data_IF_814250173675
#
_entry.id   IF_814250173675
#
_cell.length_a   1.000
_cell.length_b   1.000
_cell.length_c   1.000
_cell.angle_alpha   90.00
_cell.angle_beta   90.00
_cell.angle_gamma   90.00
#
_symmetry.space_group_name_H-M   'P 1'
#
loop_
_entity.id
_entity.type
_entity.pdbx_description
1 polymer ?
#
# COMPACT_ATOMS: atom_id res chain seq x y z
N UNK A 1 33.19 -4.21 17.46
CA UNK A 1 32.35 -3.39 17.47
C UNK A 1 31.41 -3.83 17.04
N UNK A 2 30.43 -4.92 17.12
CA UNK A 2 29.20 -5.37 16.73
C UNK A 2 28.25 -3.89 17.48
N UNK A 3 27.80 -3.55 16.09
CA UNK A 3 26.98 -2.19 15.86
C UNK A 3 25.12 -2.90 16.56
N UNK A 4 24.63 -2.85 17.44
CA UNK A 4 23.63 -3.35 17.60
C UNK A 4 22.39 -2.37 16.92
N UNK A 5 22.13 -3.21 15.69
CA UNK A 5 21.28 -2.40 15.25
C UNK A 5 19.71 -2.71 16.02
N UNK A 6 19.18 -1.45 16.56
CA UNK A 6 18.10 -2.09 16.98
C UNK A 6 16.78 -2.82 15.51
N UNK A 7 15.99 -3.84 16.63
CA UNK A 7 15.56 -5.03 15.74
C UNK A 7 14.30 -3.96 15.93
N UNK A 8 14.10 -3.19 15.81
CA UNK A 8 12.68 -2.02 16.36
C UNK A 8 11.98 -1.40 14.97
N UNK A 9 11.01 -1.75 14.38
CA UNK A 9 10.94 -0.93 13.51
C UNK A 9 10.71 0.30 13.94
N UNK A 10 10.64 1.48 12.63
CA UNK A 10 11.14 2.78 12.51
C UNK A 10 9.91 3.81 12.88
N UNK A 11 8.56 3.03 12.07
CA UNK A 11 7.35 3.74 11.93
C UNK A 11 6.98 3.77 14.20
N UNK A 12 7.15 2.38 14.60
CA UNK A 12 6.67 2.08 16.10
C UNK A 12 7.50 2.45 16.74
N UNK A 13 8.96 2.66 16.71
CA UNK A 13 9.47 3.55 17.06
C UNK A 13 9.34 5.31 17.10
N UNK A 14 9.07 5.90 16.18
CA UNK A 14 8.54 6.79 16.14
C UNK A 14 7.42 7.96 16.40
N UNK A 15 6.40 6.62 16.27
CA UNK A 15 4.77 7.21 16.06
C UNK A 15 4.30 8.14 17.44
N UNK A 16 4.63 9.08 17.82
CA UNK A 16 3.56 9.82 18.58
C UNK A 16 2.23 10.45 19.04
N UNK A 17 1.48 9.91 17.57
CA UNK A 17 0.44 10.38 17.59
C UNK A 17 -0.91 9.13 17.45
N UNK A 18 -1.85 9.33 18.49
CA UNK A 18 -2.92 8.40 18.22
C UNK A 18 -3.77 8.11 16.98
N UNK A 19 -4.40 7.24 16.57
CA UNK A 19 -5.46 7.15 15.36
C UNK A 19 -5.92 8.17 15.19
N UNK A 20 -6.72 8.90 16.03
CA UNK A 20 -7.79 9.96 16.01
C UNK A 20 -6.76 10.99 15.69
N UNK A 21 -5.07 11.66 16.19
CA UNK A 21 -4.77 12.79 15.90
C UNK A 21 -3.90 12.46 14.85
N UNK A 22 -4.09 11.21 14.36
CA UNK A 22 -3.44 11.00 12.53
C UNK A 22 -4.35 11.58 11.93
N UNK A 23 -6.24 11.07 12.00
CA UNK A 23 -7.05 11.14 11.19
C UNK A 23 -7.58 12.29 11.07
N UNK A 24 -7.27 13.44 12.04
CA UNK A 24 -7.64 14.59 12.42
C UNK A 24 -7.24 15.68 11.24
N UNK A 25 -6.21 15.65 10.63
CA UNK A 25 -5.62 16.72 9.54
C UNK A 25 -6.77 16.37 7.90
N UNK A 26 -6.97 14.76 7.96
CA UNK A 26 -7.87 14.56 6.81
C UNK A 26 -9.21 14.76 6.85
N UNK A 27 -9.90 14.61 8.21
CA UNK A 27 -11.29 15.00 8.48
C UNK A 27 -11.08 16.77 8.30
N UNK A 28 -10.07 17.33 9.15
CA UNK A 28 -10.77 18.58 8.73
C UNK A 28 -10.51 18.84 6.94
N UNK A 29 -9.39 18.41 6.54
CA UNK A 29 -9.42 18.61 4.90
C UNK A 29 -10.79 18.25 4.29
N UNK A 30 -11.72 17.22 4.59
CA UNK A 30 -12.85 16.82 3.86
C UNK A 30 -14.08 17.58 4.64
N UNK A 31 -14.19 18.02 5.70
CA UNK A 31 -15.23 18.76 6.22
C UNK A 31 -14.51 20.36 5.02
N UNK A 32 -13.53 20.52 5.04
CA UNK A 32 -13.59 21.76 4.27
C UNK A 32 -13.85 21.80 2.53
N UNK A 33 -14.24 20.22 2.20
CA UNK A 33 -14.87 20.06 0.90
C UNK A 33 -13.83 19.57 -0.05
N UNK A 34 -12.27 18.96 0.77
CA UNK A 34 -11.27 18.76 -0.24
C UNK A 34 -11.19 17.24 -0.14
N UNK A 35 -10.99 16.57 -1.86
CA UNK A 35 -10.72 15.42 -2.06
C UNK A 35 -9.86 14.56 -0.90
N UNK A 36 -9.90 13.78 -0.38
CA UNK A 36 -8.71 12.75 0.95
C UNK A 36 -9.15 11.77 0.20
N UNK A 37 -9.20 11.11 -0.75
CA UNK A 37 -9.49 9.88 -1.36
C UNK A 37 -8.45 9.28 -2.62
N UNK A 38 -7.43 10.51 -3.05
CA UNK A 38 -6.60 10.40 -4.35
C UNK A 38 -6.20 8.85 -4.52
N UNK A 39 -5.88 8.40 -3.44
CA UNK A 39 -4.96 6.96 -3.43
C UNK A 39 -6.71 5.69 -4.08
N UNK A 40 -7.88 6.27 -3.38
CA UNK A 40 -8.98 5.24 -3.67
C UNK A 40 -9.44 5.60 -5.05
N UNK A 41 -9.15 6.60 -5.55
CA UNK A 41 -9.57 7.07 -6.94
C UNK A 41 -8.93 6.58 -8.05
N UNK A 42 -6.99 6.27 -7.66
CA UNK A 42 -6.40 6.02 -9.12
C UNK A 42 -6.40 4.56 -8.76
N UNK A 43 -6.66 3.73 -7.71
CA UNK A 43 -7.03 2.69 -7.79
C UNK A 43 -8.01 1.98 -8.31
N UNK A 44 -9.21 2.46 -8.33
CA UNK A 44 -10.56 2.42 -8.85
C UNK A 44 -10.69 2.62 -10.44
N UNK A 45 -9.51 3.61 -11.12
CA UNK A 45 -9.08 4.00 -12.26
C UNK A 45 -8.34 2.70 -12.97
N UNK A 46 -7.16 2.41 -12.55
CA UNK A 46 -6.30 1.26 -12.64
C UNK A 46 -6.92 -0.14 -13.03
N UNK A 47 -8.17 -0.64 -11.75
CA UNK A 47 -8.76 -2.24 -11.95
C UNK A 47 -9.66 -1.59 -13.30
N UNK A 48 -10.23 -0.73 -13.27
CA UNK A 48 -10.91 -0.49 -14.62
C UNK A 48 -10.37 -0.63 -15.61
N UNK A 49 -9.16 -0.41 -15.81
CA UNK A 49 -8.40 -0.29 -16.93
C UNK A 49 -7.47 -1.39 -17.08
N UNK A 50 -6.66 -2.41 -16.03
CA UNK A 50 -6.48 -3.91 -16.30
C UNK A 50 -7.37 -4.77 -15.77
N UNK A 51 -8.27 -5.00 -15.73
CA UNK A 51 -9.69 -5.89 -15.39
C UNK A 51 -10.99 -5.04 -16.24
N UNK A 52 -11.07 -4.94 -17.47
CA UNK A 52 -12.11 -4.44 -18.25
C UNK A 52 -13.26 -5.51 -18.75
N UNK A 53 -12.62 -6.30 -19.14
CA UNK A 53 -14.22 -7.84 -19.13
C UNK A 53 -14.56 -7.95 -17.38
N UNK A 54 -13.88 -7.54 -15.99
CA UNK A 54 -14.51 -8.50 -15.31
C UNK A 54 -15.19 -7.03 -14.09
N UNK A 55 -15.32 -6.06 -15.44
CA UNK A 55 -15.87 -4.47 -14.96
C UNK A 55 -17.06 -4.07 -15.74
N UNK A 56 -17.27 -5.14 -16.87
CA UNK A 56 -18.05 -4.53 -17.96
C UNK A 56 -19.44 -4.57 -17.73
N UNK A 57 -20.23 -5.32 -17.33
CA UNK A 57 -21.17 -6.83 -17.36
C UNK A 57 -22.33 -6.52 -15.78
N UNK A 58 -21.47 -6.55 -15.03
CA UNK A 58 -21.56 -6.26 -13.45
C UNK A 58 -19.98 -6.02 -12.66
N UNK A 59 -19.57 -5.35 -12.23
CA UNK A 59 -18.73 -4.58 -11.33
C UNK A 59 -18.19 -6.00 -10.69
N UNK A 60 -17.58 -6.51 -10.84
CA UNK A 60 -16.82 -7.84 -10.02
C UNK A 60 -16.52 -7.29 -8.80
N UNK A 61 -16.93 -7.83 -7.79
CA UNK A 61 -16.44 -7.52 -6.27
C UNK A 61 -14.77 -7.65 -6.33
N UNK A 62 -13.66 -6.97 -6.69
CA UNK A 62 -12.27 -7.24 -6.59
C UNK A 62 -11.98 -7.86 -5.20
N UNK A 63 -10.90 -8.37 -5.03
CA UNK A 63 -9.99 -8.26 -3.73
C UNK A 63 -9.42 -7.63 -3.76
N UNK A 64 -8.85 -6.71 -2.47
CA UNK A 64 -7.77 -5.88 -1.99
C UNK A 64 -7.32 -5.65 -1.13
N UNK A 65 -5.85 -5.90 -1.01
CA UNK A 65 -5.06 -5.81 0.52
C UNK A 65 -4.87 -3.98 0.75
N UNK A 66 -5.05 -3.64 1.68
CA UNK A 66 -4.44 -2.56 1.97
C UNK A 66 -3.36 -2.53 3.19
N UNK A 67 -2.30 -2.88 2.27
CA UNK A 67 -1.00 -3.12 3.18
C UNK A 67 -0.29 -2.11 3.90
N UNK A 68 -0.20 -2.10 5.58
CA UNK A 68 0.12 -0.87 5.84
C UNK A 68 -1.02 0.10 6.11
N UNK A 69 -1.87 -0.52 6.03
CA UNK A 69 -3.34 0.40 6.38
C UNK A 69 -3.56 1.43 7.30
N UNK A 70 -2.85 1.74 8.54
CA UNK A 70 -2.72 2.24 9.52
C UNK A 70 -4.51 2.52 9.83
N UNK A 71 -4.77 4.01 9.71
CA UNK A 71 -6.15 4.32 10.39
C UNK A 71 -7.66 3.71 9.49
N UNK A 72 -6.55 3.09 7.91
CA UNK A 72 -8.00 2.32 7.18
C UNK A 72 -8.39 3.58 6.32
N UNK A 73 -7.71 4.56 6.03
CA UNK A 73 -8.42 5.58 5.05
C UNK A 73 -8.79 5.13 3.79
N UNK A 74 -7.92 4.50 3.31
CA UNK A 74 -7.54 3.92 1.78
C UNK A 74 -8.85 2.65 1.23
N UNK A 75 -8.69 1.51 2.85
CA UNK A 75 -9.56 0.49 2.53
C UNK A 75 -10.89 0.64 3.23
N UNK A 76 -11.07 1.81 3.95
CA UNK A 76 -12.43 1.83 3.79
C UNK A 76 -13.14 2.41 2.67
N UNK A 77 -12.30 3.45 1.87
CA UNK A 77 -13.14 3.74 1.06
C UNK A 77 -13.09 2.90 -0.73
N UNK A 78 -12.17 2.08 -0.47
CA UNK A 78 -12.41 0.98 -1.11
C UNK A 78 -13.54 0.15 -1.35
N UNK A 79 -13.46 -0.08 0.37
CA UNK A 79 -14.62 -1.01 0.35
C UNK A 79 -16.07 -0.19 -0.05
N UNK A 80 -16.40 1.11 0.50
CA UNK A 80 -17.79 1.59 0.06
C UNK A 80 -17.59 1.97 -1.60
N UNK A 81 -16.40 1.16 -2.72
CA UNK A 81 -16.85 1.15 -3.94
C UNK A 81 -16.88 -0.36 -3.97
N UNK A 82 -17.46 -1.07 -3.12
CA UNK A 82 -18.13 -2.23 -3.61
C UNK A 82 -16.82 -3.02 -3.70
N UNK A 83 -15.70 -3.18 -3.05
CA UNK A 83 -14.52 -4.18 -2.88
C UNK A 83 -14.39 -4.71 -1.72
N UNK A 84 -14.20 -5.88 -2.14
CA UNK A 84 -13.43 -7.09 -0.88
C UNK A 84 -11.81 -6.43 -0.39
N UNK A 85 -12.26 -6.19 0.69
CA UNK A 85 -10.76 -5.27 1.72
C UNK A 85 -10.77 -6.01 2.95
N UNK A 86 -9.07 -6.35 2.33
CA UNK A 86 -8.90 -6.81 3.93
C UNK A 86 -7.56 -5.51 4.07
N UNK A 87 -7.28 -5.00 5.41
CA UNK A 87 -6.94 -4.20 5.86
C UNK A 87 -5.37 -4.73 7.01
N UNK A 88 -4.24 -4.88 6.52
CA UNK A 88 -2.56 -5.37 7.47
C UNK A 88 -2.20 -4.08 7.98
N UNK A 89 -1.62 -3.93 9.40
CA UNK A 89 -0.64 -2.73 9.79
C UNK A 89 -0.48 -3.56 11.24
N UNK A 90 1.12 -3.20 11.46
CA UNK A 90 2.06 -3.84 12.25
C UNK A 90 1.57 -2.84 13.70
N UNK A 91 1.23 -1.50 13.77
CA UNK A 91 0.57 -0.73 14.92
C UNK A 91 -0.94 -0.90 15.36
N UNK A 92 -0.89 -1.28 16.07
CA UNK A 92 -1.93 -1.72 17.00
C UNK A 92 -2.98 -0.60 17.39
N UNK A 93 -2.25 0.65 17.27
CA UNK A 93 -2.86 2.22 17.90
C UNK A 93 -3.60 2.27 16.93
N UNK A 94 -2.95 2.52 15.77
CA UNK A 94 -3.73 2.64 13.89
C UNK A 94 -5.05 1.72 13.58
N UNK A 95 -4.61 0.23 14.27
CA UNK A 95 -5.98 -0.70 13.72
C UNK A 95 -6.77 -0.55 14.73
N UNK A 96 -6.71 -0.32 16.25
CA UNK A 96 -7.63 0.35 16.67
C UNK A 96 -8.56 1.33 16.26
N UNK A 97 -7.90 2.22 15.48
CA UNK A 97 -8.79 3.45 15.06
C UNK A 97 -9.19 2.89 13.85
N UNK A 98 -8.98 2.04 12.96
CA UNK A 98 -9.56 1.41 11.61
C UNK A 98 -11.08 0.57 12.16
N UNK A 99 -10.77 -0.30 13.20
CA UNK A 99 -11.60 -0.99 13.96
C UNK A 99 -12.82 -0.04 14.13
N UNK A 100 -12.27 0.85 14.70
CA UNK A 100 -13.73 1.66 15.52
C UNK A 100 -14.48 2.68 14.59
N UNK A 101 -13.64 3.08 12.82
CA UNK A 101 -14.52 3.65 11.67
C UNK A 101 -15.38 2.19 10.83
N UNK A 102 -14.84 1.15 10.45
CA UNK A 102 -15.79 0.00 10.16
C UNK A 102 -15.37 -1.20 10.83
N UNK A 103 -16.04 -1.71 11.46
CA UNK A 103 -15.71 -2.52 12.35
C UNK A 103 -16.28 -3.81 11.29
N UNK A 104 -17.12 -3.80 10.38
CA UNK A 104 -17.37 -4.60 9.59
C UNK A 104 -16.28 -5.12 8.27
N UNK A 105 -15.31 -4.62 8.62
CA UNK A 105 -14.03 -4.78 7.67
C UNK A 105 -13.20 -5.78 8.50
N UNK A 106 -12.44 -6.70 7.69
CA UNK A 106 -11.52 -7.43 8.10
C UNK A 106 -10.09 -6.67 8.58
N UNK A 107 -9.41 -6.63 9.80
CA UNK A 107 -8.34 -5.54 10.22
C UNK A 107 -7.12 -6.72 10.94
N UNK A 108 -5.95 -7.25 10.09
CA UNK A 108 -4.72 -7.53 10.90
C UNK A 108 -3.87 -7.32 11.42
N UNK A 109 -3.92 -7.53 12.67
CA UNK A 109 -2.43 -6.75 13.35
C UNK A 109 -1.21 -7.81 12.87
N UNK A 110 -0.47 -7.20 11.73
CA UNK A 110 0.59 -8.58 11.49
C UNK A 110 1.85 -7.71 11.10
N UNK A 111 3.17 -8.04 10.90
CA UNK A 111 4.35 -7.65 9.89
C UNK A 111 4.33 -8.25 8.28
N UNK A 112 3.96 -7.06 7.49
CA UNK A 112 4.09 -7.70 6.11
C UNK A 112 5.42 -8.15 5.82
N UNK A 113 6.00 -8.95 6.18
CA UNK A 113 7.76 -9.76 6.28
C UNK A 113 7.40 -11.04 5.96
N UNK A 114 6.02 -11.16 7.34
CA UNK A 114 5.57 -12.32 7.75
C UNK A 114 4.23 -12.85 7.86
N UNK A 115 3.25 -11.91 7.03
CA UNK A 115 2.26 -11.94 6.81
C UNK A 115 2.14 -13.09 5.93
N UNK A 116 1.08 -13.94 6.64
CA UNK A 116 -0.34 -14.81 5.73
C UNK A 116 -1.53 -15.24 5.57
N UNK A 117 -1.67 -14.92 4.51
CA UNK A 117 -3.55 -15.15 4.13
C UNK A 117 -3.78 -16.29 3.18
N UNK A 118 -4.83 -16.91 3.26
CA UNK A 118 -5.23 -17.84 2.64
C UNK A 118 -6.04 -17.10 1.36
N UNK A 119 -5.85 -16.16 0.54
CA UNK A 119 -6.30 -15.78 -1.02
C UNK A 119 -5.31 -14.95 -1.37
N UNK A 120 -5.75 -15.53 -2.46
CA UNK A 120 -4.67 -14.15 -3.44
C UNK A 120 -5.62 -12.80 -3.93
N UNK A 121 -4.92 -11.90 -4.10
CA UNK A 121 -5.72 -10.55 -4.40
C UNK A 121 -5.91 -9.79 -5.47
N UNK A 122 -6.22 -9.00 -5.89
CA UNK A 122 -6.54 -8.35 -7.57
C UNK A 122 -5.88 -7.24 -7.39
N UNK A 123 -5.70 -6.65 -6.10
CA UNK A 123 -4.79 -5.68 -5.73
C UNK A 123 -4.27 -5.13 -4.38
N UNK A 124 -2.94 -4.79 -4.36
CA UNK A 124 -2.74 -4.93 -3.27
C UNK A 124 -1.88 -3.49 -2.79
N UNK A 125 -2.64 -2.30 -1.97
CA UNK A 125 -2.39 -0.94 -2.07
C UNK A 125 -0.99 -0.75 -0.67
N UNK A 126 -0.48 -0.02 -0.88
CA UNK A 126 0.73 0.79 -0.16
C UNK A 126 0.95 2.02 0.01
N UNK A 127 -0.28 2.55 0.41
CA UNK A 127 -0.56 4.17 0.23
C UNK A 127 0.44 5.24 1.47
N UNK A 128 0.98 4.87 2.77
CA UNK A 128 1.16 5.67 3.66
C UNK A 128 3.09 5.85 3.93
N UNK A 129 3.66 5.53 2.66
CA UNK A 129 5.23 5.76 2.81
C UNK A 129 5.65 4.28 3.54
N UNK A 130 4.84 3.44 3.34
CA UNK A 130 4.92 2.23 3.94
C UNK A 130 6.55 1.19 3.57
N UNK A 131 6.82 1.59 2.33
CA UNK A 131 7.88 0.63 2.15
C UNK A 131 9.42 1.48 2.81
N UNK A 132 9.18 2.68 3.28
CA UNK A 132 10.50 3.46 3.82
C UNK A 132 10.21 3.52 5.43
N UNK A 133 9.45 2.94 5.62
CA UNK A 133 8.94 3.03 7.00
C UNK A 133 9.21 1.48 7.83
N UNK A 134 9.26 0.29 6.92
CA UNK A 134 9.88 -1.12 7.16
C UNK A 134 11.38 -0.91 7.93
N UNK A 135 10.92 -2.28 8.58
CA UNK A 135 12.02 -2.63 9.26
C UNK A 135 13.14 -2.91 8.61
N UNK A 136 14.78 -2.02 8.14
CA UNK A 136 15.27 -2.01 7.82
C UNK A 136 16.14 -3.40 7.14
N UNK A 137 16.31 -3.57 5.92
CA UNK A 137 16.75 -5.10 5.40
C UNK A 137 15.54 -5.81 5.27
N UNK A 138 14.43 -5.82 5.38
CA UNK A 138 13.20 -6.44 4.95
C UNK A 138 12.47 -6.35 4.35
N UNK A 139 13.00 -5.20 2.84
CA UNK A 139 12.08 -4.95 1.92
C UNK A 139 12.15 -5.68 1.28
N UNK A 140 12.88 -6.68 1.07
CA UNK A 140 12.91 -7.44 -0.65
C UNK A 140 12.14 -8.48 0.39
N UNK A 141 11.60 -8.78 1.70
CA UNK A 141 11.13 -10.07 2.14
C UNK A 141 9.77 -9.27 2.13
N UNK A 142 9.49 -8.56 2.30
CA UNK A 142 7.88 -7.90 2.07
C UNK A 142 7.69 -7.85 0.52
N UNK A 143 8.40 -7.13 -0.55
CA UNK A 143 8.10 -7.24 -2.26
C UNK A 143 7.65 -8.90 -2.49
N UNK A 144 8.51 -9.75 -1.85
CA UNK A 144 8.39 -11.34 -1.99
C UNK A 144 6.76 -11.97 -1.74
N UNK A 145 6.75 -11.36 -0.60
CA UNK A 145 5.59 -11.90 0.29
C UNK A 145 4.14 -10.71 -0.64
N UNK A 146 4.05 -10.07 -0.67
CA UNK A 146 3.52 -9.13 -1.34
C UNK A 146 2.97 -9.80 -2.87
N UNK A 147 4.29 -9.74 -3.70
CA UNK A 147 4.02 -10.77 -4.95
C UNK A 147 3.35 -12.06 -4.60
N UNK A 148 3.72 -12.51 -3.85
CA UNK A 148 3.15 -14.38 -3.46
C UNK A 148 1.37 -14.17 -2.73
N UNK A 149 1.08 -12.90 -2.88
CA UNK A 149 -0.24 -12.87 -2.19
C UNK A 149 -0.83 -12.37 -3.28
N UNK A 150 -0.69 -11.53 -4.41
CA UNK A 150 -0.89 -11.36 -5.68
C UNK A 150 -1.96 -12.85 -6.50
N UNK A 151 -3.16 -12.14 -7.16
CA UNK A 151 -3.48 -13.09 -7.94
C UNK A 151 -2.70 -13.36 -9.61
N UNK A 152 -2.24 -14.03 -10.17
CA UNK A 152 -1.35 -13.97 -11.29
C UNK A 152 -2.43 -12.61 -12.22
N UNK A 153 -1.55 -11.79 -12.64
CA UNK A 153 -1.69 -10.70 -13.74
C UNK A 153 -2.35 -9.61 -12.65
N UNK A 154 -2.52 -9.29 -11.39
CA UNK A 154 -2.91 -8.74 -10.14
C UNK A 154 -1.69 -7.71 -10.10
N UNK A 155 -2.00 -6.52 -9.52
CA UNK A 155 -0.87 -5.19 -9.08
C UNK A 155 -0.88 -5.32 -7.88
N UNK A 156 0.52 -4.59 -7.50
CA UNK A 156 0.61 -3.94 -6.66
C UNK A 156 1.54 -2.09 -6.73
N UNK A 157 0.40 -1.89 -6.18
CA UNK A 157 0.16 -0.19 -5.81
C UNK A 157 1.19 0.41 -4.75
N UNK A 158 2.52 0.89 -4.51
CA UNK A 158 3.22 1.63 -3.48
C UNK A 158 3.80 2.90 -3.78
N UNK A 159 3.41 3.59 -3.05
CA UNK A 159 3.78 5.01 -3.33
C UNK A 159 4.60 5.63 -2.01
N UNK A 160 5.71 6.22 -1.85
CA UNK A 160 6.48 6.67 -1.24
C UNK A 160 7.43 7.79 -1.54
N UNK A 161 7.39 9.02 -0.05
CA UNK A 161 8.62 9.90 -0.83
C UNK A 161 10.22 9.19 -0.86
N UNK A 162 10.43 9.52 -2.22
CA UNK A 162 11.56 9.67 -3.06
C UNK A 162 13.24 10.11 -2.29
N UNK A 163 13.06 10.63 -1.47
CA UNK A 163 14.40 10.65 -0.59
C UNK A 163 14.09 10.28 0.98
N UNK A 164 14.15 9.50 1.17
CA UNK A 164 14.44 8.33 1.76
C UNK A 164 14.67 9.16 3.52
N UNK A 165 13.96 9.38 4.92
CA UNK A 165 14.47 9.53 5.87
C UNK A 165 16.23 8.62 6.35
N UNK A 166 16.81 9.04 7.09
CA UNK A 166 17.77 8.74 7.83
C UNK A 166 17.92 7.47 8.07
N UNK A 167 16.88 6.83 8.43
CA UNK A 167 16.85 5.16 8.67
C UNK A 167 16.85 3.91 7.69
N UNK A 168 16.31 4.98 6.45
CA UNK A 168 15.71 4.20 5.42
C UNK A 168 17.22 4.00 4.24
N UNK A 169 17.39 3.44 3.30
CA UNK A 169 18.17 3.48 2.09
C UNK A 169 17.37 3.18 1.31
N UNK A 170 16.02 3.07 1.25
CA UNK A 170 15.50 2.63 -0.06
C UNK A 170 15.11 3.76 -1.27
N UNK A 171 16.03 4.11 -2.33
CA UNK A 171 15.82 4.85 -3.31
C UNK A 171 14.19 4.47 -3.84
N UNK A 172 13.90 5.00 -5.20
CA UNK A 172 13.23 4.94 -6.24
C UNK A 172 13.74 3.33 -7.07
N UNK A 173 14.91 3.11 -7.45
CA UNK A 173 15.57 2.60 -8.23
C UNK A 173 16.13 1.32 -6.97
N UNK A 174 16.37 1.36 -6.22
CA UNK A 174 16.75 0.31 -4.83
C UNK A 174 14.99 -0.87 -5.01
N UNK A 175 13.92 0.52 -5.00
CA UNK A 175 12.64 -0.14 -4.92
C UNK A 175 12.62 -1.00 -6.32
N UNK A 176 13.04 -0.57 -7.62
CA UNK A 176 12.68 -1.30 -8.78
C UNK A 176 13.41 -2.57 -9.06
N UNK A 177 14.43 -2.76 -8.64
CA UNK A 177 15.22 -3.95 -7.95
C UNK A 177 15.12 -4.99 -7.48
N UNK A 178 14.32 -4.58 -6.28
CA UNK A 178 13.53 -5.33 -5.33
C UNK A 178 12.02 -5.88 -5.98
N UNK A 179 11.61 -5.04 -6.40
CA UNK A 179 10.11 -5.66 -7.21
C UNK A 179 10.56 -6.32 -8.05
N UNK A 180 11.70 -6.29 -9.02
CA UNK A 180 11.35 -6.85 -10.19
C UNK A 180 12.14 -8.38 -9.73
N UNK A 181 13.07 -7.96 -9.00
CA UNK A 181 13.37 -9.66 -7.84
C UNK A 181 12.20 -10.13 -7.46
N UNK A 182 11.40 -9.74 -6.65
CA UNK A 182 10.26 -10.50 -6.67
C UNK A 182 9.39 -10.86 -7.62
N UNK A 183 9.83 -11.00 -8.91
CA UNK A 183 9.04 -11.39 -10.19
C UNK A 183 7.95 -10.09 -10.29
N UNK A 184 7.88 -9.05 -10.20
CA UNK A 184 6.92 -8.15 -10.62
C UNK A 184 7.34 -7.02 -11.18
N UNK A 185 6.80 -6.78 -12.59
CA UNK A 185 7.05 -6.12 -13.67
C UNK A 185 6.26 -3.96 -13.21
N UNK A 186 7.51 -3.76 -13.75
CA UNK A 186 6.51 -2.40 -13.29
C UNK A 186 5.73 -2.00 -14.85
N UNK A 187 5.01 -1.07 -14.74
CA UNK A 187 3.91 -1.09 -15.47
C UNK A 187 3.32 0.78 -15.55
N UNK A 188 3.28 1.48 -14.39
CA UNK A 188 3.26 2.94 -14.51
C UNK A 188 3.94 3.55 -13.50
N UNK A 189 4.39 4.45 -13.43
CA UNK A 189 5.36 5.42 -12.64
C UNK A 189 4.61 7.07 -12.46
N UNK A 190 3.94 7.57 -11.21
CA UNK A 190 3.65 8.79 -11.69
C UNK A 190 4.35 9.51 -9.91
N UNK A 191 4.14 10.88 -10.03
CA UNK A 191 5.00 11.54 -8.98
C UNK A 191 3.80 11.67 -7.84
N UNK A 192 2.61 11.48 -7.83
CA UNK A 192 1.80 11.76 -7.27
C UNK A 192 0.75 10.84 -7.55
N UNK A 193 -0.49 10.71 -6.51
CA UNK A 193 -1.94 9.68 -6.51
C UNK A 193 -3.01 10.18 -7.46
N UNK A 194 -2.72 11.96 -7.90
CA UNK A 194 -2.95 12.57 -9.11
C UNK A 194 -2.79 11.83 -10.63
N UNK A 195 -1.83 11.08 -10.62
CA UNK A 195 -0.83 10.79 -11.88
C UNK A 195 -0.18 11.92 -12.53
N UNK A 196 0.41 12.76 -11.74
CA UNK A 196 1.43 13.83 -11.73
C UNK A 196 2.73 13.09 -12.18
N UNK A 197 3.45 13.27 -13.43
CA UNK A 197 4.49 13.10 -14.34
C UNK A 197 5.71 12.91 -13.49
N UNK A 198 6.09 11.46 -13.42
CA UNK A 198 7.55 10.98 -12.69
C UNK A 198 8.77 11.97 -13.12
N UNK A 199 9.48 12.64 -12.67
CA UNK A 199 10.72 13.13 -13.02
C UNK A 199 11.83 12.54 -11.52
N UNK A 200 13.28 12.42 -11.96
CA UNK A 200 14.20 12.10 -11.17
C UNK A 200 14.13 12.84 -9.63
N UNK A 201 13.67 14.20 -10.51
CA UNK A 201 13.55 15.42 -8.42
C UNK A 201 12.36 15.55 -8.29
N UNK A 202 11.58 14.82 -7.83
CA UNK A 202 9.75 14.35 -7.86
C UNK A 202 10.26 14.01 -6.27
N UNK A 203 9.80 14.66 -5.76
CA UNK A 203 9.35 14.02 -3.99
C UNK A 203 8.84 12.75 -3.41
N UNK A 204 8.12 12.52 -4.14
CA UNK A 204 7.20 11.54 -3.90
C UNK A 204 6.75 10.43 -5.36
N UNK A 205 7.36 8.96 -5.25
CA UNK A 205 7.33 7.92 -6.45
C UNK A 205 6.11 7.08 -5.88
N UNK A 206 5.50 7.10 -7.02
CA UNK A 206 4.05 5.81 -7.36
C UNK A 206 4.42 4.97 -8.19
N UNK A 207 4.79 4.10 -7.71
CA UNK A 207 4.55 2.36 -8.83
C UNK A 207 3.34 1.77 -8.80
N UNK A 208 3.30 1.40 -10.13
CA UNK A 208 2.19 0.46 -10.43
C UNK A 208 3.35 -1.10 -11.53
N UNK A 209 2.87 -1.70 -10.16
CA UNK A 209 3.55 -2.88 -10.75
C UNK A 209 2.38 -4.06 -10.93
N UNK A 210 3.16 -5.18 -12.16
CA UNK A 210 2.13 -6.57 -12.21
C UNK A 210 2.55 -7.73 -12.13
N UNK A 211 2.09 -8.97 -11.20
CA UNK A 211 2.76 -9.68 -11.30
C UNK A 211 2.11 -10.48 -12.69
N UNK A 212 3.04 -11.24 -13.14
CA UNK A 212 2.58 -11.79 -14.44
C UNK A 212 1.35 -12.76 -14.31
N UNK A 213 1.05 -13.36 -15.36
CA UNK A 213 -0.38 -14.04 -15.66
C UNK A 213 0.03 -15.29 -15.98
N UNK A 214 -0.44 -16.02 -15.69
CA UNK A 214 -0.30 -17.50 -16.49
C UNK A 214 -0.03 -17.85 -17.74
N UNK A 215 -0.76 -16.73 -18.80
CA UNK A 215 -0.56 -16.59 -20.09
C UNK A 215 0.28 -15.44 -20.65
N UNK A 216 1.39 -15.13 -19.88
CA UNK A 216 2.18 -14.52 -20.14
C UNK A 216 4.11 -15.37 -19.99
N UNK A 217 3.57 -16.98 -20.29
CA UNK A 217 4.52 -17.88 -20.23
C UNK A 217 4.07 -18.44 -20.96
#
# INVERSE_FOLDING_TARGET
MMSTHSTRNPWLATRNRTGAEYDAPYAARAAAGHNIHGEANLITTLLQAHFPSRMATAPETLHILDAGCGTGRTGIELARRSHQVIGVDLDPVMLAQARAKAPELVWHLADLATLTLDQPFDCIVMAGNVMIFLTPGTEAAVLHNMAAHLAPGGLLVAGFESRPPSWSNLTPDRYDNLATAAGLTLVERWAGWDREPWRAYSNYALFVHKLASQQDQ
#
